data_IF_601428630635
#
_entry.id   IF_601428630635
#
_cell.length_a   1.000
_cell.length_b   1.000
_cell.length_c   1.000
_cell.angle_alpha   90.00
_cell.angle_beta   90.00
_cell.angle_gamma   90.00
#
_symmetry.space_group_name_H-M   'P 1'
#
loop_
_entity.id
_entity.type
_entity.pdbx_description
1 polymer ?
#
# COMPACT_ATOMS: atom_id res chain seq x y z
N UNK A 1 52.86 -61.25 81.64
CA UNK A 1 52.72 -59.87 81.37
C UNK A 1 51.13 -59.69 82.14
N UNK A 2 51.01 -58.98 82.87
CA UNK A 2 49.84 -59.07 84.08
C UNK A 2 48.31 -58.04 83.69
N UNK A 3 47.50 -58.45 82.52
CA UNK A 3 46.36 -57.86 82.51
C UNK A 3 45.23 -57.77 83.67
N UNK A 4 45.35 -56.40 83.96
CA UNK A 4 44.30 -56.15 85.36
C UNK A 4 43.03 -56.25 85.23
N UNK A 5 42.57 -57.46 86.19
CA UNK A 5 41.28 -57.37 86.19
C UNK A 5 40.39 -55.81 86.21
N UNK A 6 39.66 -56.14 85.32
CA UNK A 6 38.72 -55.17 85.00
C UNK A 6 37.58 -55.48 85.38
N UNK A 7 37.20 -55.34 87.11
CA UNK A 7 35.64 -55.37 87.74
C UNK A 7 34.21 -54.89 86.83
N UNK A 8 33.33 -56.03 86.61
CA UNK A 8 32.18 -55.77 85.59
C UNK A 8 31.43 -54.56 86.33
N UNK A 9 31.40 -53.90 87.35
CA UNK A 9 31.05 -52.51 87.52
C UNK A 9 32.00 -51.33 86.91
N UNK A 10 32.76 -51.19 85.97
CA UNK A 10 33.90 -50.04 85.70
C UNK A 10 33.61 -50.41 84.17
N UNK A 11 32.84 -51.68 83.54
CA UNK A 11 32.34 -51.22 82.17
C UNK A 11 30.73 -50.79 81.76
N UNK A 12 30.30 -50.51 82.98
CA UNK A 12 28.71 -49.64 82.82
C UNK A 12 29.00 -48.21 82.82
N UNK A 13 30.30 -47.87 82.89
CA UNK A 13 30.73 -46.67 82.75
C UNK A 13 31.36 -46.15 81.74
N UNK A 14 32.20 -47.23 81.19
CA UNK A 14 33.13 -47.12 79.83
C UNK A 14 32.12 -47.15 78.57
N UNK A 15 31.23 -48.09 78.48
CA UNK A 15 30.28 -48.15 77.59
C UNK A 15 29.49 -47.01 77.03
N UNK A 16 29.12 -46.22 77.98
CA UNK A 16 28.30 -44.97 77.85
C UNK A 16 29.06 -43.41 77.79
N UNK A 17 30.16 -43.85 78.35
CA UNK A 17 31.24 -42.63 77.91
C UNK A 17 31.79 -42.55 76.01
N UNK A 18 32.04 -43.85 76.23
CA UNK A 18 32.86 -44.59 74.50
C UNK A 18 31.43 -44.11 73.64
N UNK A 19 30.07 -44.65 74.08
CA UNK A 19 29.12 -43.72 73.49
C UNK A 19 28.85 -42.57 73.03
N UNK A 20 28.67 -41.61 73.75
CA UNK A 20 28.54 -40.36 73.84
C UNK A 20 29.80 -39.69 73.16
N UNK A 21 31.05 -40.34 73.64
CA UNK A 21 31.99 -39.73 72.82
C UNK A 21 31.74 -40.03 71.19
N UNK A 22 31.69 -41.54 71.01
CA UNK A 22 31.26 -41.47 69.39
C UNK A 22 30.03 -40.50 68.84
N UNK A 23 28.93 -41.00 69.97
CA UNK A 23 27.79 -39.65 69.30
C UNK A 23 27.74 -38.26 68.76
N UNK A 24 28.60 -37.36 70.18
CA UNK A 24 29.66 -36.45 69.80
C UNK A 24 30.01 -35.90 69.00
N UNK A 25 31.25 -36.86 68.64
CA UNK A 25 31.97 -36.94 67.27
C UNK A 25 31.37 -37.10 65.99
N UNK A 26 30.11 -38.30 66.02
CA UNK A 26 29.34 -38.23 64.30
C UNK A 26 28.37 -37.05 64.36
N UNK A 27 28.29 -36.45 65.48
CA UNK A 27 26.96 -34.89 65.86
C UNK A 27 27.82 -33.54 65.04
N UNK A 28 29.56 -33.55 65.69
CA UNK A 28 30.34 -32.57 65.15
C UNK A 28 30.85 -32.68 63.64
N UNK A 29 30.87 -34.10 62.84
CA UNK A 29 30.68 -33.95 61.28
C UNK A 29 29.56 -33.94 60.69
N UNK A 30 28.54 -33.99 61.02
CA UNK A 30 27.07 -33.46 60.59
C UNK A 30 26.71 -31.91 60.38
N UNK A 31 27.20 -31.63 59.12
CA UNK A 31 27.51 -30.33 58.83
C UNK A 31 26.36 -29.58 58.83
N UNK A 32 25.65 -28.43 58.88
CA UNK A 32 24.81 -27.53 58.70
C UNK A 32 23.31 -27.90 57.88
N UNK A 33 22.22 -28.26 58.54
CA UNK A 33 21.55 -28.00 57.49
C UNK A 33 20.79 -27.49 56.81
N UNK A 34 20.95 -27.45 55.19
CA UNK A 34 20.53 -26.01 54.61
C UNK A 34 19.35 -26.37 53.71
N UNK A 35 18.31 -25.61 53.62
CA UNK A 35 16.88 -25.57 52.94
C UNK A 35 17.58 -25.99 51.22
N UNK A 36 16.96 -26.68 50.46
CA UNK A 36 17.75 -26.56 49.23
C UNK A 36 15.88 -26.90 48.50
N UNK A 37 15.92 -26.16 47.34
CA UNK A 37 14.71 -26.29 46.52
C UNK A 37 14.93 -26.98 44.97
N UNK A 38 14.46 -28.17 45.11
CA UNK A 38 14.70 -28.88 43.64
C UNK A 38 14.40 -28.04 42.63
N UNK A 39 14.93 -27.72 41.41
CA UNK A 39 14.73 -27.15 39.77
C UNK A 39 13.85 -27.78 39.30
N UNK A 40 12.66 -27.28 38.77
CA UNK A 40 11.48 -28.28 37.59
C UNK A 40 11.31 -27.27 36.67
N UNK A 41 11.73 -28.19 35.30
CA UNK A 41 11.64 -27.41 34.05
C UNK A 41 9.96 -27.09 33.67
N UNK A 42 9.95 -25.94 33.60
CA UNK A 42 8.33 -24.99 32.64
C UNK A 42 8.93 -24.50 31.81
N UNK A 43 7.95 -24.40 30.91
CA UNK A 43 7.03 -24.12 29.85
C UNK A 43 7.11 -22.31 30.40
N UNK A 44 8.20 -21.41 30.09
CA UNK A 44 7.69 -19.76 30.24
C UNK A 44 7.15 -19.68 29.16
N UNK A 45 6.05 -19.01 28.70
CA UNK A 45 5.11 -18.36 27.57
C UNK A 45 5.33 -17.05 27.97
N UNK A 46 6.12 -16.10 27.21
CA UNK A 46 6.27 -14.61 27.48
C UNK A 46 5.52 -13.96 26.53
N UNK A 47 4.31 -14.03 26.78
CA UNK A 47 3.34 -12.90 25.90
C UNK A 47 3.59 -11.28 25.99
N UNK A 48 4.18 -11.04 24.43
CA UNK A 48 4.67 -9.75 24.20
C UNK A 48 3.44 -9.24 23.84
N UNK A 49 2.63 -8.33 24.40
CA UNK A 49 1.64 -7.13 23.62
C UNK A 49 2.13 -6.27 23.09
N UNK A 50 2.17 -6.15 21.32
CA UNK A 50 2.72 -5.17 20.91
C UNK A 50 0.97 -4.36 20.32
N UNK A 51 1.56 -2.90 20.56
CA UNK A 51 0.10 -1.68 20.02
C UNK A 51 0.92 -1.18 19.23
N UNK A 52 0.02 -1.55 17.54
CA UNK A 52 0.38 -0.75 16.20
C UNK A 52 -0.48 0.26 16.06
N UNK A 53 -0.60 1.36 15.20
CA UNK A 53 -1.53 1.92 14.45
C UNK A 53 -1.66 1.48 13.06
N UNK A 54 -3.30 1.55 13.32
CA UNK A 54 -3.89 1.20 11.74
C UNK A 54 -3.49 2.59 10.71
N UNK A 55 -2.96 2.08 9.54
CA UNK A 55 -2.57 3.75 8.77
C UNK A 55 -3.07 3.37 7.41
N UNK A 56 -4.28 4.28 7.13
CA UNK A 56 -4.62 4.32 6.12
C UNK A 56 -3.87 4.40 4.45
N UNK A 57 -3.63 3.15 3.76
CA UNK A 57 -2.75 2.78 3.06
C UNK A 57 -2.78 3.96 1.70
N UNK A 58 -3.86 4.49 1.42
CA UNK A 58 -3.75 5.98 0.67
C UNK A 58 -5.21 6.92 1.43
N UNK A 59 -4.66 8.41 1.10
CA UNK A 59 -5.48 9.12 1.45
C UNK A 59 -5.16 10.21 0.11
N UNK A 60 -6.35 10.60 -0.05
CA UNK A 60 -6.12 11.74 -1.46
C UNK A 60 -7.42 12.44 -1.53
N UNK A 61 -6.81 13.55 -1.53
CA UNK A 61 -7.67 14.35 -1.76
C UNK A 61 -8.10 15.22 -2.84
N UNK A 62 -9.28 15.11 -3.06
CA UNK A 62 -9.58 15.69 -4.87
C UNK A 62 -10.61 17.22 -4.76
N UNK A 63 -9.83 17.62 -5.77
CA UNK A 63 -10.41 19.22 -6.09
C UNK A 63 -10.67 18.92 -8.01
N UNK A 64 -11.23 20.17 -8.12
CA UNK A 64 -11.37 20.50 -9.50
C UNK A 64 -10.28 20.80 -10.25
N UNK A 65 -9.89 20.56 -11.51
CA UNK A 65 -8.99 21.33 -12.13
C UNK A 65 -8.83 22.63 -12.74
N UNK A 66 -10.32 22.89 -13.27
CA UNK A 66 -11.23 24.15 -13.54
C UNK A 66 -11.98 24.90 -12.26
N UNK A 67 -11.91 26.29 -12.34
CA UNK A 67 -12.53 27.19 -11.95
C UNK A 67 -13.62 27.16 -11.92
N UNK A 68 -15.12 26.79 -11.14
CA UNK A 68 -16.67 26.99 -11.69
C UNK A 68 -17.64 26.69 -10.41
N UNK A 69 -18.89 26.92 -10.81
CA UNK A 69 -19.81 26.88 -9.61
C UNK A 69 -19.93 25.22 -9.68
N UNK A 70 -20.76 24.79 -8.68
CA UNK A 70 -21.21 23.62 -8.30
C UNK A 70 -22.26 23.69 -8.52
N UNK A 71 -22.18 22.88 -9.67
CA UNK A 71 -24.09 22.38 -10.23
C UNK A 71 -24.49 21.29 -9.26
N UNK A 72 -24.18 20.43 -9.49
CA UNK A 72 -25.01 19.02 -8.13
C UNK A 72 -24.02 18.71 -7.81
N UNK A 73 -23.91 17.76 -6.81
CA UNK A 73 -23.23 16.74 -5.30
C UNK A 73 -23.79 15.82 -5.71
N UNK A 74 -24.08 14.05 -6.60
CA UNK A 74 -24.51 13.00 -6.41
C UNK A 74 -24.70 12.02 -5.43
N UNK A 75 -23.21 12.42 -4.49
CA UNK A 75 -23.33 11.66 -3.28
C UNK A 75 -23.36 11.70 -2.00
N UNK A 76 -23.31 11.31 -1.23
CA UNK A 76 -23.05 11.33 -0.02
C UNK A 76 -21.98 11.12 1.01
N UNK A 77 -22.40 12.16 1.85
CA UNK A 77 -21.34 11.75 3.01
C UNK A 77 -20.92 10.52 3.58
N UNK A 78 -19.26 9.84 3.13
CA UNK A 78 -19.36 8.65 3.89
C UNK A 78 -19.80 7.49 2.41
N UNK A 79 -20.48 7.68 1.75
CA UNK A 79 -20.47 6.88 0.32
C UNK A 79 -19.23 5.98 -0.04
N UNK A 80 -19.34 4.93 0.30
CA UNK A 80 -18.24 4.09 -0.62
C UNK A 80 -18.41 4.31 -2.41
N UNK A 81 -17.30 5.19 -3.25
CA UNK A 81 -17.13 5.18 -4.33
C UNK A 81 -16.25 4.64 -5.79
N UNK A 82 -16.86 4.62 -6.92
CA UNK A 82 -15.62 3.13 -7.39
C UNK A 82 -14.69 4.82 -8.24
N UNK A 83 -13.90 3.91 -9.06
CA UNK A 83 -12.94 5.30 -9.70
C UNK A 83 -13.87 5.04 -11.09
N UNK A 84 -13.58 6.72 -11.31
CA UNK A 84 -14.52 6.95 -12.22
C UNK A 84 -15.59 7.76 -12.19
N UNK A 85 -16.43 7.73 -11.03
CA UNK A 85 -17.86 7.96 -10.67
C UNK A 85 -17.76 9.28 -10.44
N UNK A 86 -18.69 10.04 -10.74
CA UNK A 86 -19.31 11.30 -10.46
C UNK A 86 -19.19 11.35 -9.36
N UNK A 87 -18.25 12.56 -8.88
CA UNK A 87 -18.52 13.08 -7.31
C UNK A 87 -19.33 14.62 -7.26
N UNK A 88 -18.62 15.25 -8.21
CA UNK A 88 -19.37 16.80 -8.07
C UNK A 88 -19.22 16.77 -9.48
N UNK A 89 -20.46 17.97 -10.17
CA UNK A 89 -20.56 18.43 -11.35
C UNK A 89 -20.50 19.77 -11.27
N UNK A 90 -20.03 20.59 -12.06
CA UNK A 90 -19.80 21.75 -12.00
C UNK A 90 -20.71 22.14 -13.47
N UNK A 91 -21.28 23.37 -13.08
CA UNK A 91 -21.96 24.50 -14.51
C UNK A 91 -21.13 24.64 -15.68
N UNK A 92 -21.46 23.83 -16.65
CA UNK A 92 -20.84 23.73 -18.01
C UNK A 92 -21.50 24.15 -19.61
N UNK A 93 -22.76 25.17 -19.03
CA UNK A 93 -23.03 25.88 -19.95
C UNK A 93 -22.52 26.56 -21.03
N UNK A 94 -21.65 27.25 -20.41
CA UNK A 94 -20.74 28.16 -21.40
C UNK A 94 -19.58 27.29 -22.13
N UNK A 95 -19.25 26.20 -21.12
CA UNK A 95 -18.01 24.87 -21.67
C UNK A 95 -19.01 24.52 -23.21
N UNK A 96 -19.89 23.98 -22.95
CA UNK A 96 -21.31 23.43 -23.67
C UNK A 96 -21.15 24.45 -25.10
N UNK A 97 -21.63 25.50 -25.20
CA UNK A 97 -21.93 26.94 -25.86
C UNK A 97 -20.39 26.72 -26.74
N UNK A 98 -19.27 26.81 -26.33
CA UNK A 98 -17.85 27.15 -26.88
C UNK A 98 -17.75 25.54 -27.30
N UNK A 99 -17.93 24.54 -27.25
CA UNK A 99 -17.65 23.19 -28.07
C UNK A 99 -18.80 23.31 -28.89
N UNK A 100 -20.47 23.64 -29.07
CA UNK A 100 -20.80 23.78 -30.07
C UNK A 100 -20.84 24.75 -31.19
N UNK A 101 -20.10 25.94 -30.93
CA UNK A 101 -19.78 26.72 -31.92
C UNK A 101 -18.54 26.49 -32.81
N UNK A 102 -17.42 25.64 -32.04
CA UNK A 102 -16.21 25.25 -32.55
C UNK A 102 -16.26 23.90 -33.27
N UNK A 103 -17.74 23.01 -33.05
CA UNK A 103 -18.44 21.97 -33.65
C UNK A 103 -19.08 22.93 -35.27
N UNK A 104 -19.74 23.65 -34.83
CA UNK A 104 -20.17 24.29 -36.51
C UNK A 104 -19.35 25.22 -37.39
N UNK A 105 -17.98 25.66 -36.74
CA UNK A 105 -16.81 26.26 -37.44
C UNK A 105 -16.45 25.17 -38.02
N UNK A 106 -15.88 23.59 -37.22
CA UNK A 106 -15.43 22.60 -38.38
C UNK A 106 -16.24 22.45 -39.68
N UNK A 107 -17.91 22.38 -39.26
CA UNK A 107 -18.90 21.58 -40.30
C UNK A 107 -18.34 22.69 -41.17
N UNK A 108 -18.53 23.84 -40.72
CA UNK A 108 -18.49 25.42 -42.10
C UNK A 108 -17.29 24.96 -42.75
N UNK A 109 -16.16 24.30 -42.27
CA UNK A 109 -14.84 24.75 -42.87
C UNK A 109 -14.56 23.68 -43.82
N UNK A 110 -15.44 22.16 -43.41
CA UNK A 110 -15.75 21.40 -43.96
C UNK A 110 -16.43 21.61 -45.23
N UNK A 111 -17.54 21.88 -44.93
CA UNK A 111 -18.54 22.24 -46.36
C UNK A 111 -17.64 23.36 -47.20
N UNK A 112 -16.57 24.01 -46.47
CA UNK A 112 -16.33 24.81 -47.57
C UNK A 112 -14.71 24.58 -48.69
N UNK A 113 -14.79 23.09 -47.98
CA UNK A 113 -13.21 22.57 -48.71
C UNK A 113 -14.48 21.29 -49.56
N UNK A 114 -15.52 20.97 -48.86
CA UNK A 114 -16.11 19.60 -50.12
C UNK A 114 -16.69 20.71 -51.20
N UNK A 115 -16.85 22.04 -51.06
CA UNK A 115 -17.37 22.87 -52.50
C UNK A 115 -16.03 23.51 -53.07
N UNK A 116 -15.12 23.65 -52.47
CA UNK A 116 -13.50 23.74 -53.43
C UNK A 116 -13.26 22.24 -54.10
N UNK A 117 -13.35 21.49 -53.65
CA UNK A 117 -13.08 20.15 -54.17
C UNK A 117 -14.33 19.87 -55.34
N UNK A 118 -15.46 20.01 -55.06
CA UNK A 118 -16.41 19.47 -56.00
C UNK A 118 -16.94 20.51 -56.99
N UNK A 119 -16.29 21.76 -57.52
CA UNK A 119 -17.02 22.80 -57.64
C UNK A 119 -15.34 23.55 -58.29
N UNK A 120 -14.67 24.03 -57.33
CA UNK A 120 -13.90 25.35 -57.95
C UNK A 120 -12.48 24.65 -58.53
N UNK A 121 -12.00 23.65 -58.31
CA UNK A 121 -10.95 22.34 -58.63
C UNK A 121 -11.44 21.87 -59.94
N UNK A 122 -12.65 21.44 -60.15
CA UNK A 122 -12.87 20.91 -61.65
C UNK A 122 -13.16 22.29 -62.38
N UNK A 123 -13.80 23.08 -62.02
CA UNK A 123 -13.83 24.61 -62.95
C UNK A 123 -12.34 24.26 -63.62
N UNK A 124 -11.56 24.88 -62.71
CA UNK A 124 -10.49 25.37 -62.69
C UNK A 124 -9.68 24.76 -63.68
N UNK A 125 -9.81 23.24 -63.64
CA UNK A 125 -9.06 22.40 -64.76
C UNK A 125 -9.56 22.64 -66.15
N UNK A 126 -11.30 22.98 -66.21
CA UNK A 126 -11.54 22.70 -67.43
C UNK A 126 -11.31 24.39 -67.86
N UNK A 127 -10.86 25.35 -67.67
CA UNK A 127 -10.42 26.46 -67.81
C UNK A 127 -9.66 26.19 -68.34
N UNK A 128 -8.27 25.73 -67.57
CA UNK A 128 -7.06 25.06 -68.68
C UNK A 128 -7.00 24.35 -69.59
N UNK A 129 -7.80 23.54 -70.05
CA UNK A 129 -8.36 22.67 -71.11
C UNK A 129 -8.48 23.54 -71.77
N UNK A 130 -9.62 24.21 -71.68
CA UNK A 130 -10.02 25.63 -72.65
C UNK A 130 -9.07 26.33 -73.29
N UNK A 131 -8.00 27.28 -72.30
CA UNK A 131 -7.16 27.94 -72.91
C UNK A 131 -5.95 27.08 -73.84
N UNK A 132 -5.70 25.98 -73.34
CA UNK A 132 -4.97 24.81 -74.54
C UNK A 132 -5.40 24.28 -75.53
N UNK A 133 -7.22 24.13 -75.73
CA UNK A 133 -7.30 23.79 -77.24
C UNK A 133 -7.73 25.11 -78.05
N UNK A 134 -7.63 26.47 -77.38
CA UNK A 134 -7.46 27.61 -77.94
C UNK A 134 -6.03 28.02 -78.51
N UNK A 135 -5.13 27.62 -77.31
CA UNK A 135 -3.77 27.95 -78.11
C UNK A 135 -3.42 26.73 -79.31
N UNK A 136 -4.25 25.30 -79.70
CA UNK A 136 -3.77 24.34 -79.96
C UNK A 136 -4.23 24.82 -81.57
N UNK A 137 -5.74 25.69 -81.73
CA UNK A 137 -6.42 25.95 -82.97
C UNK A 137 -5.35 27.27 -83.09
N UNK A 138 -4.99 28.69 -82.24
CA UNK A 138 -4.47 29.55 -82.94
C UNK A 138 -3.09 28.87 -83.15
N UNK A 139 -2.35 28.25 -83.42
CA UNK A 139 -1.56 27.59 -83.88
C UNK A 139 -1.52 27.14 -84.86
N UNK A 140 -1.98 26.43 -85.24
CA UNK A 140 -2.95 25.53 -86.15
C UNK A 140 -3.27 26.72 -87.99
N UNK A 141 -3.84 28.08 -87.00
CA UNK A 141 -3.92 28.89 -88.14
C UNK A 141 -3.05 29.72 -88.53
N UNK A 142 -2.18 29.71 -87.67
CA UNK A 142 -0.38 30.66 -88.25
C UNK A 142 0.25 29.48 -89.08
N UNK A 143 0.10 28.13 -88.98
CA UNK A 143 0.98 27.28 -89.46
C UNK A 143 0.69 26.79 -91.06
N UNK A 144 -0.57 27.84 -91.63
CA UNK A 144 -0.99 27.85 -93.33
C UNK A 144 -0.48 29.12 -93.39
#
# INVERSE_FOLDING_TARGET
MTLPELSRRSWLLAVPLLAAILWGGWRWRAGPVVPVVAVERSDVVQTVVASGRVETPLRVDIGSQVTGTVARIPVAEGQSVKAGQLLVALEDSEARAAVEQAVAAVAQAQAKLNQIRAVALPVAQQAQQQAEATLANVRRQHAR
#
